data_IF_840296007403
#
_entry.id   IF_840296007403
#
_cell.length_a   1.000
_cell.length_b   1.000
_cell.length_c   1.000
_cell.angle_alpha   90.00
_cell.angle_beta   90.00
_cell.angle_gamma   90.00
#
_symmetry.space_group_name_H-M   'P 1'
#
loop_
_entity.id
_entity.type
_entity.pdbx_description
1 polymer ?
#
# COMPACT_ATOMS: atom_id res chain seq x y z
N UNK A 1 12.39 19.57 -2.49
CA UNK A 1 13.55 18.89 -2.52
C UNK A 1 13.05 17.30 -3.39
N UNK A 2 14.28 16.95 -3.81
CA UNK A 2 13.83 15.11 -3.66
C UNK A 2 14.00 14.05 -3.20
N UNK A 3 13.05 13.42 -3.33
CA UNK A 3 12.79 12.08 -2.02
C UNK A 3 13.50 10.96 -2.67
N UNK A 4 14.08 10.27 -1.63
CA UNK A 4 14.67 9.02 -1.69
C UNK A 4 14.39 8.24 -0.80
N UNK A 5 14.12 6.72 -1.07
CA UNK A 5 14.02 5.50 0.75
C UNK A 5 15.49 5.26 0.63
N UNK A 6 16.05 5.48 1.99
CA UNK A 6 16.91 4.39 2.05
C UNK A 6 17.01 2.64 2.14
N UNK A 7 17.71 2.13 1.56
CA UNK A 7 17.15 0.62 1.60
C UNK A 7 18.13 -0.51 2.90
N UNK A 8 19.17 0.68 3.37
CA UNK A 8 19.46 -0.04 5.19
C UNK A 8 19.97 0.87 5.44
N UNK A 9 18.97 1.73 6.34
CA UNK A 9 19.56 2.55 7.33
C UNK A 9 20.38 2.24 8.84
N UNK A 10 21.16 2.99 9.02
CA UNK A 10 21.91 2.69 10.56
C UNK A 10 20.57 2.56 11.42
N UNK A 11 20.21 2.00 12.56
CA UNK A 11 19.83 2.38 14.01
C UNK A 11 19.91 3.94 14.68
N UNK A 12 19.28 4.63 14.94
CA UNK A 12 19.10 5.51 15.65
C UNK A 12 19.96 6.85 15.53
N UNK A 13 19.41 7.20 14.04
CA UNK A 13 19.97 7.87 13.10
C UNK A 13 19.71 9.69 14.09
N UNK A 14 20.77 10.22 14.52
CA UNK A 14 20.78 11.93 14.85
C UNK A 14 20.86 12.99 14.08
N UNK A 15 20.52 14.45 14.06
CA UNK A 15 21.37 15.32 13.78
C UNK A 15 22.78 15.35 13.52
N UNK A 16 22.92 15.75 12.63
CA UNK A 16 25.03 15.39 12.52
C UNK A 16 25.74 14.65 11.80
N UNK A 17 24.81 13.39 12.08
CA UNK A 17 25.38 12.40 11.94
C UNK A 17 25.71 12.05 10.32
N UNK A 18 26.74 11.17 9.84
CA UNK A 18 26.99 10.98 8.43
C UNK A 18 25.94 9.93 7.89
N UNK A 19 25.57 9.74 6.68
CA UNK A 19 24.83 8.62 6.12
C UNK A 19 25.42 8.53 5.03
N UNK A 20 26.01 7.16 4.53
CA UNK A 20 26.79 6.82 3.49
C UNK A 20 25.69 6.12 2.13
N UNK A 21 25.87 6.73 1.43
CA UNK A 21 25.08 6.68 0.20
C UNK A 21 26.06 5.71 -1.05
N UNK A 22 25.35 4.61 -1.05
CA UNK A 22 26.37 3.59 -1.74
C UNK A 22 25.20 2.83 -3.26
N UNK A 23 26.06 1.73 -4.11
CA UNK A 23 25.15 1.11 -4.58
C UNK A 23 23.85 1.64 -5.51
N UNK A 24 22.88 0.65 -5.72
CA UNK A 24 21.95 1.44 -6.73
C UNK A 24 21.29 3.07 -6.45
N UNK A 25 21.05 3.55 -5.29
CA UNK A 25 20.52 4.67 -4.58
C UNK A 25 21.52 5.69 -4.83
N UNK A 26 22.91 5.62 -4.62
CA UNK A 26 24.11 6.39 -5.34
C UNK A 26 23.83 6.58 -6.77
N UNK A 27 24.25 5.29 -7.40
CA UNK A 27 23.49 5.68 -9.17
C UNK A 27 23.02 6.19 -9.71
N UNK A 28 21.23 6.68 -8.54
CA UNK A 28 20.30 6.90 -9.00
C UNK A 28 20.68 8.45 -8.95
N UNK A 29 20.92 8.63 -7.84
CA UNK A 29 20.85 9.95 -7.12
C UNK A 29 22.21 10.79 -7.91
N UNK A 30 23.38 10.29 -7.86
CA UNK A 30 24.71 10.99 -8.58
C UNK A 30 24.90 10.57 -10.21
N UNK A 31 25.07 9.75 -10.73
CA UNK A 31 24.97 9.17 -12.04
C UNK A 31 23.96 9.89 -12.87
N UNK A 32 22.43 9.25 -12.61
CA UNK A 32 20.96 9.20 -13.25
C UNK A 32 20.80 10.89 -12.90
N UNK A 33 20.61 11.37 -12.04
CA UNK A 33 20.14 12.89 -11.19
C UNK A 33 21.00 13.99 -11.49
N UNK A 34 21.81 13.81 -11.31
CA UNK A 34 23.41 14.41 -10.99
C UNK A 34 23.63 15.30 -10.07
N UNK A 35 22.85 14.89 -8.97
CA UNK A 35 23.17 15.64 -7.26
C UNK A 35 24.72 15.93 -7.54
N UNK A 36 25.19 16.99 -6.65
CA UNK A 36 26.27 17.40 -6.29
C UNK A 36 26.85 17.45 -5.06
N UNK A 37 28.13 17.79 -4.18
CA UNK A 37 28.39 18.09 -3.02
C UNK A 37 27.84 19.69 -2.66
N UNK A 38 27.22 19.76 -1.84
CA UNK A 38 26.56 21.14 -1.41
C UNK A 38 24.91 21.14 -1.32
N UNK A 39 24.45 20.29 -2.51
CA UNK A 39 22.83 19.60 -2.67
C UNK A 39 22.30 19.29 -1.60
N UNK A 40 20.71 19.60 -1.16
CA UNK A 40 20.07 19.22 -0.05
C UNK A 40 19.21 17.94 -0.91
N UNK A 41 18.78 16.99 -0.29
CA UNK A 41 18.44 16.04 -0.64
C UNK A 41 17.41 14.84 0.30
N UNK A 42 15.95 14.95 0.30
CA UNK A 42 15.31 14.08 1.40
C UNK A 42 15.48 12.98 1.17
N UNK A 43 16.16 11.60 2.45
CA UNK A 43 15.58 10.66 2.55
C UNK A 43 14.52 10.42 3.66
N UNK A 44 14.55 9.30 3.45
CA UNK A 44 12.67 8.64 3.42
C UNK A 44 13.32 7.21 4.18
N UNK A 45 13.41 6.82 5.77
CA UNK A 45 13.19 5.50 5.72
C UNK A 45 12.07 4.11 5.45
N UNK A 46 10.93 4.99 5.03
CA UNK A 46 10.01 3.87 4.50
C UNK A 46 9.08 3.79 5.57
N UNK A 47 9.39 3.91 7.02
CA UNK A 47 8.53 3.52 8.47
C UNK A 47 7.90 5.01 8.76
N UNK A 48 7.93 6.05 8.20
CA UNK A 48 7.26 7.08 8.85
C UNK A 48 8.28 8.33 8.83
N UNK A 49 9.92 8.12 8.82
CA UNK A 49 10.74 9.03 9.24
C UNK A 49 11.16 9.95 7.78
N UNK A 50 11.94 11.00 7.74
CA UNK A 50 12.74 11.57 6.86
C UNK A 50 13.33 12.56 7.25
N UNK A 51 14.67 12.18 6.41
CA UNK A 51 16.22 13.23 7.02
C UNK A 51 16.42 13.94 5.82
N UNK A 52 16.07 15.14 6.28
CA UNK A 52 16.93 16.04 5.61
C UNK A 52 18.23 16.10 5.47
N UNK A 53 19.13 15.74 4.29
CA UNK A 53 20.54 15.55 4.24
C UNK A 53 21.23 16.74 3.58
N UNK A 54 22.23 17.05 3.89
CA UNK A 54 23.88 17.60 2.94
C UNK A 54 24.72 16.68 2.79
N UNK A 55 24.55 16.79 1.40
CA UNK A 55 25.77 15.88 0.74
C UNK A 55 27.10 16.28 0.44
N UNK A 56 27.98 15.65 1.36
CA UNK A 56 29.05 16.67 2.01
C UNK A 56 30.13 16.39 1.17
N UNK A 57 30.15 15.28 0.72
CA UNK A 57 31.40 14.28 -0.40
C UNK A 57 31.08 13.28 -1.77
N UNK A 58 31.59 13.57 -2.69
CA UNK A 58 30.65 12.59 -3.77
C UNK A 58 32.23 11.74 -4.02
N UNK A 59 32.16 10.11 -3.86
CA UNK A 59 33.50 9.45 -4.30
C UNK A 59 32.82 9.15 -5.63
N UNK A 60 33.77 7.69 -6.23
CA UNK A 60 33.14 7.07 -7.80
C UNK A 60 32.48 5.95 -7.35
N UNK A 61 31.95 5.55 -6.26
CA UNK A 61 30.84 4.59 -5.78
C UNK A 61 30.19 4.95 -4.48
N UNK A 62 30.59 5.97 -3.90
CA UNK A 62 30.21 6.02 -2.74
C UNK A 62 29.82 7.73 -2.32
N UNK A 63 28.54 8.22 -1.62
CA UNK A 63 28.46 9.32 -0.95
C UNK A 63 28.68 9.74 0.49
N UNK A 64 29.09 10.92 1.14
CA UNK A 64 28.47 11.05 2.45
C UNK A 64 27.60 11.80 2.23
N UNK A 65 26.35 12.01 3.56
CA UNK A 65 25.80 13.12 3.59
C UNK A 65 25.85 13.35 4.85
N UNK A 66 25.23 14.41 5.77
CA UNK A 66 25.04 15.02 6.85
C UNK A 66 23.35 15.32 6.87
N UNK A 67 23.16 14.61 8.39
CA UNK A 67 21.46 14.95 8.62
C UNK A 67 21.57 16.00 9.45
N UNK A 68 20.97 17.12 8.58
CA UNK A 68 20.22 18.77 9.17
C UNK A 68 19.26 18.48 9.76
N UNK A 69 18.58 17.90 9.92
CA UNK A 69 17.35 17.68 10.48
C UNK A 69 16.78 16.25 10.04
N UNK A 70 15.68 16.08 11.21
CA UNK A 70 15.09 14.70 11.89
C UNK A 70 13.58 15.26 11.68
N UNK A 71 12.43 14.71 10.84
CA UNK A 71 10.98 15.07 11.04
C UNK A 71 10.60 13.77 10.65
N UNK A 72 9.09 13.32 11.11
CA UNK A 72 7.94 12.74 10.44
C UNK A 72 7.67 12.98 9.19
N UNK A 73 7.44 11.94 8.44
CA UNK A 73 6.54 12.42 7.05
C UNK A 73 5.59 12.61 7.09
N UNK A 74 4.63 13.87 6.34
CA UNK A 74 3.20 13.89 6.36
C UNK A 74 2.44 13.80 5.08
N UNK A 75 1.11 13.41 5.21
CA UNK A 75 0.47 12.95 3.88
C UNK A 75 0.18 11.20 3.69
N UNK A 76 0.58 10.73 5.02
CA UNK A 76 -0.17 9.16 5.51
C UNK A 76 -1.60 9.13 5.51
N UNK A 77 -2.53 8.64 5.17
CA UNK A 77 -3.53 8.76 5.76
C UNK A 77 -4.21 8.04 7.58
N UNK A 78 -4.62 8.81 8.00
CA UNK A 78 -5.35 8.03 9.53
C UNK A 78 -6.01 7.51 9.12
N UNK A 79 -7.08 6.64 8.43
CA UNK A 79 -7.55 5.31 7.63
C UNK A 79 -6.81 4.40 7.28
N UNK A 80 -6.40 3.38 8.17
CA UNK A 80 -5.58 2.11 7.66
C UNK A 80 -6.26 1.01 6.59
N UNK A 81 -6.18 1.90 5.32
CA UNK A 81 -6.75 0.93 4.34
C UNK A 81 -5.66 -0.18 3.34
N UNK A 82 -6.30 -1.63 4.24
CA UNK A 82 -5.55 -3.01 3.32
C UNK A 82 -6.24 -3.48 2.57
N UNK A 83 -6.29 -4.12 1.42
CA UNK A 83 -6.63 -4.59 0.18
C UNK A 83 -6.59 -5.99 -0.17
N UNK A 84 -7.49 -6.75 -0.25
CA UNK A 84 -7.29 -8.05 -0.39
C UNK A 84 -7.62 -8.15 -1.54
N UNK A 85 -6.83 -8.20 -2.86
CA UNK A 85 -7.29 -7.77 -3.95
C UNK A 85 -6.62 -8.99 -4.69
N UNK A 86 -7.67 -9.98 -5.02
CA UNK A 86 -8.14 -11.33 -6.10
C UNK A 86 -6.81 -11.10 -7.23
N UNK A 87 -6.13 -12.10 -7.45
CA UNK A 87 -5.18 -12.23 -8.23
C UNK A 87 -5.44 -12.25 -9.86
N UNK A 88 -5.58 -10.84 -10.40
CA UNK A 88 -6.06 -10.91 -12.03
C UNK A 88 -4.72 -11.46 -13.06
N UNK A 89 -5.20 -11.28 -14.08
CA UNK A 89 -4.66 -11.52 -15.46
C UNK A 89 -4.01 -10.48 -15.94
N UNK A 90 -2.64 -10.52 -16.29
CA UNK A 90 -1.64 -9.42 -16.79
C UNK A 90 -1.31 -8.84 -15.82
N UNK A 91 -1.35 -6.96 -16.12
CA UNK A 91 -0.64 -5.99 -15.73
C UNK A 91 -1.71 -5.49 -14.62
N UNK A 92 -3.26 -6.06 -14.64
CA UNK A 92 -4.32 -5.92 -14.28
C UNK A 92 -3.71 -5.79 -12.10
N UNK A 93 -3.53 -6.70 -11.72
CA UNK A 93 -3.16 -6.88 -10.80
C UNK A 93 -2.10 -5.93 -9.53
N UNK A 94 -1.15 -5.36 -10.53
CA UNK A 94 0.11 -4.66 -10.72
C UNK A 94 -0.58 -3.33 -10.62
N UNK A 95 -0.91 -3.60 -11.97
CA UNK A 95 -2.15 -1.76 -11.77
C UNK A 95 -2.69 -1.46 -10.74
N UNK A 96 -3.56 -2.05 -9.92
CA UNK A 96 -4.49 -2.18 -8.47
C UNK A 96 -3.11 -1.89 -7.50
N UNK A 97 -2.28 -2.81 -7.30
CA UNK A 97 -1.39 -2.39 -6.24
C UNK A 97 -0.44 -0.62 -6.42
N UNK A 98 0.18 -0.13 -7.54
CA UNK A 98 0.39 1.33 -7.90
C UNK A 98 -1.00 2.18 -7.52
N UNK A 99 -2.04 1.34 -8.29
CA UNK A 99 -3.26 3.13 -7.97
C UNK A 99 -3.47 3.09 -6.90
N UNK A 100 -3.75 2.00 -6.11
CA UNK A 100 -3.71 2.03 -4.45
C UNK A 100 -3.14 2.44 -3.45
N UNK A 101 -1.70 2.04 -4.42
CA UNK A 101 -0.67 2.75 -3.16
C UNK A 101 -0.34 4.43 -3.65
N UNK A 102 -0.56 4.42 -4.68
CA UNK A 102 -0.53 6.31 -5.17
C UNK A 102 -1.53 7.37 -4.14
N UNK A 103 -2.81 6.62 -4.22
CA UNK A 103 -4.20 6.62 -3.38
C UNK A 103 -3.99 7.31 -1.67
N UNK A 104 -3.02 6.06 -1.06
CA UNK A 104 -3.29 5.81 0.36
C UNK A 104 -3.67 4.58 1.06
N UNK A 105 -3.58 3.64 0.15
CA UNK A 105 -3.77 2.30 0.86
C UNK A 105 -1.87 1.63 1.41
N UNK A 106 -2.24 1.16 2.83
CA UNK A 106 -1.44 0.55 3.52
C UNK A 106 -0.83 -0.97 3.75
N UNK A 107 -2.11 -1.51 3.12
CA UNK A 107 -1.23 -3.18 2.69
C UNK A 107 -1.90 -3.99 1.69
N UNK A 108 -1.95 -4.81 1.19
CA UNK A 108 -2.14 -5.68 0.30
C UNK A 108 -2.03 -7.14 0.76
N UNK A 109 -3.20 -7.94 0.41
CA UNK A 109 -3.09 -9.39 0.14
C UNK A 109 -3.22 -9.91 -0.55
N UNK A 110 -2.52 -10.10 -1.59
CA UNK A 110 -2.85 -10.95 -2.93
C UNK A 110 -3.64 -11.74 -2.60
N UNK A 111 -5.06 -12.17 -2.62
CA UNK A 111 -6.45 -13.30 -2.64
C UNK A 111 -6.44 -14.51 -3.52
N UNK A 112 -6.49 -15.44 -3.20
CA UNK A 112 -6.79 -16.54 -3.76
C UNK A 112 -8.15 -17.10 -3.75
N UNK A 113 -9.05 -17.15 -5.12
CA UNK A 113 -10.29 -17.50 -4.82
C UNK A 113 -10.75 -18.11 -5.53
N UNK A 114 -12.10 -19.02 -5.30
CA UNK A 114 -12.41 -19.96 -6.21
C UNK A 114 -12.74 -19.90 -7.72
N UNK A 115 -12.35 -18.76 -8.27
CA UNK A 115 -12.89 -18.20 -10.05
C UNK A 115 -11.36 -17.23 -10.10
N UNK A 116 -10.24 -17.17 -9.33
CA UNK A 116 -9.14 -16.75 -8.93
C UNK A 116 -7.90 -17.58 -10.41
N UNK A 117 -7.99 -17.14 -11.59
CA UNK A 117 -7.85 -18.18 -12.68
C UNK A 117 -5.94 -18.43 -12.54
N UNK A 118 -5.46 -17.07 -12.18
CA UNK A 118 -3.97 -17.18 -12.16
C UNK A 118 -3.44 -17.95 -10.58
N UNK A 119 -3.05 -18.94 -10.90
CA UNK A 119 -2.31 -19.59 -9.75
C UNK A 119 -0.50 -19.05 -9.77
N UNK A 120 -0.25 -18.88 -8.52
CA UNK A 120 1.09 -18.86 -8.38
C UNK A 120 1.33 -19.92 -7.61
N UNK A 121 2.61 -20.49 -9.00
CA UNK A 121 3.26 -21.80 -8.11
C UNK A 121 4.41 -21.32 -7.43
N UNK A 122 4.47 -22.04 -6.15
CA UNK A 122 4.84 -21.69 -4.68
C UNK A 122 6.86 -21.81 -5.31
N UNK A 123 7.67 -22.53 -5.97
CA UNK A 123 8.96 -21.72 -6.74
C UNK A 123 8.97 -20.60 -7.62
N UNK A 124 7.64 -20.22 -7.24
CA UNK A 124 7.47 -18.05 -8.17
C UNK A 124 7.58 -17.51 -7.24
N UNK A 125 6.79 -17.88 -5.97
CA UNK A 125 5.95 -16.96 -5.56
C UNK A 125 6.88 -15.66 -4.59
N UNK A 126 8.00 -15.92 -4.12
CA UNK A 126 9.21 -15.36 -3.59
C UNK A 126 9.62 -13.79 -5.12
N UNK A 127 9.57 -14.72 -6.23
CA UNK A 127 10.01 -13.94 -6.99
C UNK A 127 8.96 -12.50 -7.68
N UNK A 128 7.62 -13.34 -7.10
CA UNK A 128 6.37 -12.32 -7.56
C UNK A 128 6.42 -11.23 -6.44
N UNK A 129 6.48 -11.86 -5.33
CA UNK A 129 6.17 -10.34 -4.17
C UNK A 129 7.49 -9.79 -4.91
N UNK A 130 8.54 -9.72 -4.87
CA UNK A 130 9.90 -8.95 -4.97
C UNK A 130 9.42 -8.29 -6.14
N UNK A 131 8.43 -8.68 -6.72
CA UNK A 131 8.27 -7.78 -8.01
C UNK A 131 7.10 -6.80 -7.65
N UNK A 132 6.30 -7.39 -7.12
CA UNK A 132 5.40 -6.51 -6.31
C UNK A 132 5.66 -5.16 -5.44
N UNK A 133 6.15 -5.82 -4.69
CA UNK A 133 7.34 -4.66 -3.53
C UNK A 133 7.72 -3.67 -4.24
N UNK A 134 8.66 -3.82 -5.38
CA UNK A 134 9.54 -2.81 -6.40
C UNK A 134 8.37 -2.13 -7.11
N UNK A 135 6.98 -2.58 -7.04
CA UNK A 135 6.00 -1.16 -7.92
C UNK A 135 5.40 -0.96 -6.61
N UNK A 136 4.76 -1.15 -5.71
CA UNK A 136 4.22 -0.37 -4.38
C UNK A 136 5.21 0.53 -4.24
N UNK A 137 7.31 0.35 -4.03
CA UNK A 137 7.76 1.17 -3.48
C UNK A 137 8.08 2.53 -4.70
N UNK A 138 7.79 2.15 -6.06
CA UNK A 138 8.17 3.44 -6.67
C UNK A 138 6.92 4.22 -7.05
N UNK A 139 5.74 3.54 -6.81
CA UNK A 139 4.38 4.09 -6.52
C UNK A 139 4.61 5.10 -5.31
N UNK A 140 5.00 4.16 -4.04
CA UNK A 140 5.21 5.62 -3.05
C UNK A 140 5.99 6.40 -3.21
N UNK A 141 6.99 6.39 -4.18
CA UNK A 141 7.94 7.13 -4.42
C UNK A 141 7.84 8.13 -5.43
N UNK A 142 6.61 8.12 -6.18
CA UNK A 142 6.30 8.84 -7.33
C UNK A 142 5.07 9.65 -6.44
N UNK A 143 4.45 9.15 -5.51
CA UNK A 143 3.24 9.61 -5.00
C UNK A 143 4.10 10.48 -3.42
N UNK A 144 5.04 10.40 -3.13
CA UNK A 144 5.36 11.45 -2.00
C UNK A 144 5.72 10.36 -0.67
N UNK A 145 4.97 9.91 -0.44
CA UNK A 145 4.58 8.59 0.92
C UNK A 145 5.71 8.72 1.77
N UNK A 146 5.91 8.79 2.77
CA UNK A 146 6.84 8.70 3.77
C UNK A 146 7.01 7.59 4.16
N UNK A 147 5.74 6.39 4.06
CA UNK A 147 5.88 5.15 3.94
C UNK A 147 5.55 4.27 2.90
N UNK A 148 5.79 3.03 3.24
CA UNK A 148 6.31 1.81 1.65
C UNK A 148 5.41 0.87 2.45
N UNK A 149 3.58 0.51 2.00
CA UNK A 149 2.68 -0.43 1.82
C UNK A 149 3.15 -1.66 2.08
N UNK A 150 2.62 -2.21 2.68
CA UNK A 150 3.32 -3.56 2.76
C UNK A 150 2.64 -4.62 1.72
N UNK A 151 3.24 -5.27 1.79
CA UNK A 151 2.69 -6.90 0.38
C UNK A 151 2.87 -7.92 1.16
N UNK A 152 1.99 -8.47 1.48
CA UNK A 152 2.17 -10.01 2.21
C UNK A 152 1.48 -10.99 1.24
N UNK A 153 2.21 -12.26 2.03
CA UNK A 153 1.94 -13.46 0.73
C UNK A 153 0.70 -14.00 0.69
N UNK A 154 0.91 -14.73 -0.63
CA UNK A 154 -0.48 -14.91 -1.18
C UNK A 154 -1.11 -15.83 -0.34
N UNK A 155 -2.74 -15.62 0.08
CA UNK A 155 -3.99 -15.90 1.15
C UNK A 155 -4.66 -16.50 0.30
N UNK A 156 -5.70 -17.69 0.35
CA UNK A 156 -6.52 -17.91 -0.06
C UNK A 156 -7.96 -17.35 1.34
N UNK A 157 -9.22 -17.48 0.80
CA UNK A 157 -9.76 -16.68 1.31
C UNK A 157 -10.35 -17.32 2.94
N UNK A 158 -9.98 -18.10 3.20
CA UNK A 158 -10.14 -19.29 4.82
C UNK A 158 -9.30 -19.08 5.03
N UNK A 159 -8.21 -18.78 5.26
CA UNK A 159 -7.05 -18.01 5.95
C UNK A 159 -7.28 -16.52 6.20
N UNK A 160 -7.78 -15.71 4.93
CA UNK A 160 -7.85 -14.24 5.41
C UNK A 160 -8.69 -14.43 6.45
N UNK A 161 -9.69 -14.64 6.13
CA UNK A 161 -11.29 -14.50 7.44
C UNK A 161 -10.52 -14.92 8.86
N UNK A 162 -9.50 -15.61 8.79
CA UNK A 162 -8.76 -15.63 10.41
C UNK A 162 -8.15 -14.02 11.27
N UNK A 163 -8.36 -13.35 10.21
CA UNK A 163 -7.52 -12.12 10.34
C UNK A 163 -8.91 -10.68 10.28
N UNK A 164 -9.77 -11.36 10.03
CA UNK A 164 -10.58 -10.60 9.71
C UNK A 164 -11.35 -9.65 11.80
N UNK A 165 -11.32 -10.05 12.61
CA UNK A 165 -11.42 -9.42 13.36
C UNK A 165 -10.24 -8.01 14.28
N UNK A 166 -9.00 -8.09 12.97
CA UNK A 166 -7.74 -7.28 13.28
C UNK A 166 -8.68 -6.32 12.84
N UNK A 167 -9.83 -5.81 11.77
CA UNK A 167 -10.45 -4.76 10.92
C UNK A 167 -11.26 -4.22 11.46
N UNK A 168 -12.27 -2.99 11.75
CA UNK A 168 -12.85 -2.39 12.41
C UNK A 168 -13.74 -2.80 11.16
N UNK A 169 -14.05 -3.00 9.75
CA UNK A 169 -14.63 -3.15 8.73
C UNK A 169 -13.59 -4.11 7.59
N UNK A 170 -14.98 -5.28 7.11
CA UNK A 170 -14.56 -5.46 6.13
C UNK A 170 -15.59 -5.15 5.25
N UNK A 171 -14.89 -4.90 3.91
CA UNK A 171 -16.01 -4.30 2.61
C UNK A 171 -15.47 -5.52 1.51
N UNK A 172 -16.77 -6.18 1.35
CA UNK A 172 -16.94 -6.98 0.27
C UNK A 172 -17.38 -6.04 -1.05
N UNK A 173 -16.56 -5.30 -2.46
CA UNK A 173 -17.16 -4.95 -3.17
C UNK A 173 -18.16 -6.21 -3.85
N UNK A 174 -19.50 -5.81 -4.44
CA UNK A 174 -20.35 -6.71 -5.04
C UNK A 174 -21.13 -6.02 -6.34
N UNK A 175 -21.09 -6.81 -7.14
CA UNK A 175 -21.86 -6.09 -8.46
C UNK A 175 -23.19 -6.60 -8.07
N UNK A 176 -23.89 -5.51 -8.80
CA UNK A 176 -25.48 -5.57 -9.23
C UNK A 176 -26.55 -6.54 -8.28
N UNK A 177 -26.19 -6.07 -7.05
CA UNK A 177 -26.78 -6.77 -6.15
C UNK A 177 -27.47 -5.50 -4.90
N UNK A 178 -28.52 -5.75 -4.13
CA UNK A 178 -28.92 -4.83 -3.27
C UNK A 178 -28.04 -5.05 -2.09
N UNK A 179 -27.23 -4.55 -1.76
CA UNK A 179 -26.32 -3.43 -0.71
C UNK A 179 -26.49 -2.21 -0.78
N UNK A 180 -25.81 -2.19 0.76
CA UNK A 180 -25.82 -1.08 1.32
C UNK A 180 -24.72 0.37 0.78
N UNK A 181 -25.16 1.43 0.57
CA UNK A 181 -24.59 2.90 0.23
C UNK A 181 -22.77 2.59 0.96
N UNK A 182 -21.80 2.48 -0.08
CA UNK A 182 -20.69 2.65 0.38
C UNK A 182 -20.47 3.60 1.70
N UNK A 183 -20.93 4.59 1.50
CA UNK A 183 -21.02 5.89 2.27
C UNK A 183 -21.53 5.86 3.51
N UNK A 184 -22.79 5.28 3.54
CA UNK A 184 -23.78 4.81 4.90
C UNK A 184 -22.40 3.48 5.75
N UNK A 185 -21.89 2.87 5.33
CA UNK A 185 -21.14 1.90 5.67
C UNK A 185 -20.08 2.67 6.33
N UNK A 186 -19.60 3.43 5.61
CA UNK A 186 -18.19 4.30 6.28
C UNK A 186 -18.53 4.96 7.58
N UNK A 187 -19.30 5.69 7.24
CA UNK A 187 -20.16 6.68 8.69
C UNK A 187 -20.34 5.93 9.97
N UNK A 188 -20.60 4.89 9.58
CA UNK A 188 -20.81 3.78 10.74
C UNK A 188 -19.95 3.09 11.09
N UNK A 189 -18.79 3.44 10.40
CA UNK A 189 -17.63 2.05 11.11
C UNK A 189 -17.00 3.16 11.90
N UNK A 190 -16.36 2.45 13.36
CA UNK A 190 -16.48 3.60 14.37
C UNK A 190 -14.83 2.28 15.03
N UNK A 191 -14.05 3.33 15.57
CA UNK A 191 -12.72 2.68 15.84
C UNK A 191 -13.32 1.50 17.47
N UNK A 192 -13.94 0.20 17.19
CA UNK A 192 -13.67 -0.72 18.20
C UNK A 192 -12.58 -1.22 18.82
N UNK A 193 -11.71 -1.35 17.92
CA UNK A 193 -10.41 -2.06 17.94
C UNK A 193 -9.25 -1.69 19.02
N UNK A 194 -8.31 -2.26 19.55
CA UNK A 194 -7.63 -1.38 20.78
C UNK A 194 -6.86 -0.84 20.13
N UNK A 195 -6.59 -0.73 18.64
CA UNK A 195 -5.80 0.59 17.29
C UNK A 195 -6.59 1.73 17.81
N UNK A 196 -5.35 2.83 17.75
CA UNK A 196 -5.99 4.21 17.83
C UNK A 196 -6.60 4.25 16.19
N UNK A 197 -6.20 4.13 15.46
CA UNK A 197 -6.67 4.02 13.87
C UNK A 197 -7.29 3.26 13.49
N UNK A 198 -8.48 3.55 12.89
CA UNK A 198 -9.48 2.81 12.02
C UNK A 198 -8.81 1.94 10.84
N UNK A 199 -8.91 0.93 10.71
CA UNK A 199 -8.52 -0.34 9.67
C UNK A 199 -9.78 -0.76 9.48
N UNK A 200 -9.13 -0.89 8.09
CA UNK A 200 -10.28 -1.38 7.06
C UNK A 200 -9.94 -2.24 6.05
N UNK A 201 -10.43 -3.36 5.67
CA UNK A 201 -9.66 -4.36 4.74
C UNK A 201 -10.88 -4.32 3.66
N UNK A 202 -10.73 -3.92 2.37
CA UNK A 202 -11.49 -3.98 0.75
C UNK A 202 -11.18 -5.53 0.28
N UNK A 203 -12.00 -6.44 0.49
CA UNK A 203 -11.95 -7.41 -0.50
C UNK A 203 -12.54 -7.05 -1.77
N UNK A 204 -11.90 -7.53 -3.33
CA UNK A 204 -12.16 -7.47 -4.28
C UNK A 204 -11.73 -8.33 -5.03
N UNK A 205 -12.56 -9.34 -5.59
CA UNK A 205 -12.74 -10.27 -6.59
C UNK A 205 -12.13 -10.01 -7.77
N UNK A 206 -11.65 -11.71 -8.65
CA UNK A 206 -11.21 -11.39 -9.82
C UNK A 206 -12.21 -11.00 -10.79
N UNK A 207 -12.35 -11.04 -11.89
CA UNK A 207 -12.99 -10.81 -13.10
C UNK A 207 -14.21 -11.65 -12.95
N UNK A 208 -14.07 -12.96 -12.64
CA UNK A 208 -15.46 -13.59 -12.63
C UNK A 208 -16.07 -13.14 -10.95
N UNK A 209 -15.78 -12.07 -10.27
CA UNK A 209 -16.51 -12.15 -8.99
C UNK A 209 -16.29 -13.14 -8.33
N UNK A 210 -16.99 -13.04 -6.96
CA UNK A 210 -16.93 -13.69 -5.99
C UNK A 210 -17.87 -14.88 -6.39
N UNK A 211 -17.68 -16.34 -6.29
CA UNK A 211 -18.84 -17.51 -5.52
C UNK A 211 -20.20 -16.61 -4.63
N UNK A 212 -21.07 -16.78 -4.99
CA UNK A 212 -22.20 -16.73 -3.86
C UNK A 212 -21.86 -17.38 -2.38
N UNK A 213 -21.64 -18.35 -2.49
CA UNK A 213 -20.74 -19.25 -1.06
C UNK A 213 -20.00 -18.59 -0.70
N UNK A 214 -18.83 -18.16 -1.39
CA UNK A 214 -17.66 -17.07 -0.71
C UNK A 214 -18.72 -15.68 -0.12
N UNK A 215 -19.28 -15.36 -0.80
CA UNK A 215 -20.06 -13.93 -0.09
C UNK A 215 -20.56 -14.31 0.77
N UNK A 216 -21.60 -15.37 0.69
CA UNK A 216 -22.20 -15.93 2.34
C UNK A 216 -21.55 -15.86 3.67
N UNK A 217 -20.16 -16.83 2.88
CA UNK A 217 -19.49 -16.91 3.95
C UNK A 217 -18.61 -15.50 4.66
N UNK A 218 -18.29 -14.69 4.28
CA UNK A 218 -17.65 -13.48 4.34
C UNK A 218 -19.13 -12.94 5.54
N UNK A 219 -20.12 -12.76 4.22
CA UNK A 219 -21.28 -11.86 5.12
C UNK A 219 -21.80 -12.67 6.40
N UNK A 220 -21.21 -13.55 6.98
CA UNK A 220 -21.38 -14.39 8.01
C UNK A 220 -20.61 -14.13 8.85
N UNK A 221 -19.34 -13.30 8.98
CA UNK A 221 -18.96 -13.26 10.16
C UNK A 221 -19.27 -11.75 9.86
N UNK A 222 -18.75 -11.14 11.74
CA UNK A 222 -19.09 -10.37 12.44
C UNK A 222 -18.54 -8.59 11.58
N UNK A 223 -18.64 -7.69 11.72
CA UNK A 223 -17.85 -6.20 11.24
C UNK A 223 -17.79 -6.92 9.45
N UNK A 224 -18.45 -7.16 8.77
CA UNK A 224 -18.67 -7.58 7.09
C UNK A 224 -19.59 -6.85 6.63
N UNK A 225 -19.45 -6.18 5.76
CA UNK A 225 -20.08 -5.53 4.54
C UNK A 225 -20.14 -5.38 3.33
N UNK A 226 -21.41 -5.79 2.64
CA UNK A 226 -21.46 -5.78 1.76
C UNK A 226 -21.86 -4.45 0.78
N UNK A 227 -21.25 -3.53 -0.34
CA UNK A 227 -21.61 -2.18 -0.92
C UNK A 227 -21.05 -2.54 -2.18
N UNK A 228 -22.15 -1.67 -3.05
CA UNK A 228 -22.04 -1.40 -4.39
C UNK A 228 -21.29 -0.35 -4.63
N UNK A 229 -21.00 -0.41 -5.94
CA UNK A 229 -20.82 1.04 -6.67
C UNK A 229 -21.41 1.43 -8.05
N UNK A 230 -22.64 1.39 -7.83
CA UNK A 230 -23.95 1.70 -8.39
C UNK A 230 -24.08 0.96 -9.66
N UNK A 231 -24.21 1.32 -10.58
CA UNK A 231 -25.42 0.46 -11.73
C UNK A 231 -24.12 0.40 -12.82
N UNK A 232 -22.85 0.57 -12.89
CA UNK A 232 -22.08 -0.56 -13.51
C UNK A 232 -20.96 -1.36 -13.27
N UNK A 233 -20.42 -1.71 -14.26
CA UNK A 233 -19.98 -3.21 -13.57
C UNK A 233 -18.43 -2.51 -14.01
N UNK A 234 -17.70 -2.61 -12.88
CA UNK A 234 -16.11 -1.71 -13.14
C UNK A 234 -15.28 -2.92 -13.23
N UNK A 235 -14.16 -3.23 -13.52
CA UNK A 235 -13.05 -4.05 -14.05
C UNK A 235 -12.47 -3.86 -12.28
N UNK A 236 -11.79 -5.44 -11.94
CA UNK A 236 -11.27 -5.80 -10.75
C UNK A 236 -10.40 -4.45 -10.17
N UNK A 237 -9.18 -4.44 -11.31
CA UNK A 237 -7.80 -3.49 -11.11
C UNK A 237 -8.24 -2.05 -10.84
N UNK A 238 -9.89 -1.51 -10.97
CA UNK A 238 -10.31 -0.34 -10.97
C UNK A 238 -11.38 0.13 -9.58
N UNK A 239 -11.62 -1.11 -8.53
CA UNK A 239 -12.55 -1.51 -7.81
C UNK A 239 -11.27 -0.73 -6.61
N UNK A 240 -10.78 -1.36 -6.36
CA UNK A 240 -9.47 -1.36 -5.05
C UNK A 240 -9.52 0.54 -4.79
N UNK A 241 -8.10 1.25 -6.02
CA UNK A 241 -8.02 2.19 -5.91
C UNK A 241 -9.34 3.47 -5.88
N UNK A 242 -10.22 3.18 -6.77
CA UNK A 242 -11.79 3.98 -6.13
C UNK A 242 -12.36 3.81 -5.01
N UNK A 243 -12.54 2.66 -4.37
CA UNK A 243 -12.99 2.41 -2.82
C UNK A 243 -12.16 3.21 -1.84
N UNK A 244 -10.43 3.24 -2.39
CA UNK A 244 -9.54 3.66 -1.67
C UNK A 244 -9.82 5.46 -1.37
N UNK A 245 -10.09 5.81 -2.01
CA UNK A 245 -10.12 7.40 -2.36
C UNK A 245 -11.35 7.85 -2.05
N UNK A 246 -12.89 6.79 -2.20
CA UNK A 246 -14.01 7.35 -1.69
C UNK A 246 -14.13 6.75 -0.17
N UNK A 247 -13.35 5.89 0.49
CA UNK A 247 -13.09 5.86 1.87
C UNK A 247 -12.12 7.26 2.21
N UNK A 248 -10.86 7.76 2.02
CA UNK A 248 -10.41 8.56 2.67
C UNK A 248 -11.46 10.26 2.17
N UNK A 249 -11.95 10.02 1.31
CA UNK A 249 -12.50 11.37 0.97
C UNK A 249 -13.90 11.65 1.87
N UNK A 250 -14.69 10.52 2.45
CA UNK A 250 -15.66 10.66 3.57
C UNK A 250 -15.01 10.88 4.41
N UNK A 251 -14.16 10.52 5.11
CA UNK A 251 -12.92 10.67 5.91
C UNK A 251 -12.62 12.17 6.37
N UNK A 252 -12.44 12.91 4.79
CA UNK A 252 -11.82 14.18 4.62
C UNK A 252 -10.31 14.24 4.68
N UNK A 253 -9.66 13.24 4.19
CA UNK A 253 -8.32 12.83 4.27
C UNK A 253 -8.01 13.60 2.81
N UNK A 254 -8.82 13.57 1.86
CA UNK A 254 -8.59 14.08 0.24
C UNK A 254 -9.76 14.99 -0.21
#
# INVERSE_FOLDING_TARGET
MRRFFLKDKPDNLSEGDIVPIAGKLYNHIFNSLRHESGDNILLLDGDGLKYEVEILEVKQETAECRIKAIGETTGEPEVQIYIAQAIAKKDNFEYALQKSTEIGAVGFYPLETARTVVKIKESKQAKKIKRWQKIIKEAARQSERGEIPEIYDPVNLDKLKESFSEFDGVLIARARNEASGLKEIINNLDTSSEYEDLRVLILVGPEGGFTDTEIDEILSVDNTYGFNLGPRILRTETVAPLVTGLILYERGEI
#
